data_IF_391965499428
#
_entry.id   IF_391965499428
#
_cell.length_a   1.000
_cell.length_b   1.000
_cell.length_c   1.000
_cell.angle_alpha   90.00
_cell.angle_beta   90.00
_cell.angle_gamma   90.00
#
_symmetry.space_group_name_H-M   'P 1'
#
loop_
_entity.id
_entity.type
_entity.pdbx_description
1 polymer ?
#
# COMPACT_ATOMS: atom_id res chain seq x y z
N UNK A 1 -0.67 -0.62 14.55
CA UNK A 1 -0.43 -0.80 13.35
C UNK A 1 -1.79 -1.36 12.66
N UNK A 2 -3.12 -1.94 13.20
CA UNK A 2 -4.23 -2.21 12.91
C UNK A 2 -4.80 -1.51 11.60
N UNK A 3 -4.57 0.00 11.41
CA UNK A 3 -5.09 0.42 10.51
C UNK A 3 -4.52 0.83 9.05
N UNK A 4 -3.03 0.08 9.08
CA UNK A 4 -2.47 0.15 7.76
C UNK A 4 -2.35 -1.11 7.21
N UNK A 5 -2.76 -0.82 5.28
CA UNK A 5 -3.08 -1.84 4.51
C UNK A 5 -1.65 -1.64 3.94
N UNK A 6 -1.34 -2.91 3.27
CA UNK A 6 0.24 -2.87 2.34
C UNK A 6 -0.58 -3.12 0.96
N UNK A 7 0.08 -2.58 0.19
CA UNK A 7 -0.28 -2.86 -1.42
C UNK A 7 0.94 -2.31 -2.66
N UNK A 8 0.51 -3.39 -3.61
CA UNK A 8 2.09 -2.94 -4.66
C UNK A 8 1.36 -2.95 -5.78
N UNK A 9 2.18 -3.33 -7.10
CA UNK A 9 1.79 -3.70 -8.14
C UNK A 9 1.07 -5.42 -8.31
N UNK A 10 1.84 -5.79 -8.12
CA UNK A 10 1.13 -7.32 -8.04
C UNK A 10 1.04 -8.15 -6.88
N UNK A 11 1.00 -7.39 -5.63
CA UNK A 11 1.03 -7.99 -4.01
C UNK A 11 2.10 -8.88 -3.78
N UNK A 12 2.79 -8.86 -4.27
CA UNK A 12 4.30 -9.98 -4.50
C UNK A 12 5.23 -8.85 -3.43
N UNK A 13 5.24 -7.70 -3.04
CA UNK A 13 6.02 -6.68 -2.46
C UNK A 13 5.63 -6.70 -1.18
N UNK A 14 4.15 -6.21 -1.45
CA UNK A 14 3.31 -5.71 0.06
C UNK A 14 3.51 -7.16 1.17
N UNK A 15 3.56 -8.44 0.59
CA UNK A 15 3.22 -9.50 1.12
C UNK A 15 4.69 -9.35 2.19
N UNK A 16 5.56 -9.11 1.46
CA UNK A 16 6.95 -8.81 2.12
C UNK A 16 7.04 -7.63 3.71
N UNK A 17 6.43 -7.07 3.50
CA UNK A 17 6.29 -5.79 4.42
C UNK A 17 5.28 -6.11 5.39
N UNK A 18 4.29 -6.64 5.25
CA UNK A 18 3.33 -7.40 5.98
C UNK A 18 4.26 -8.46 7.34
N UNK A 19 4.46 -9.02 5.92
CA UNK A 19 5.99 -10.51 7.00
C UNK A 19 6.45 -9.45 7.69
N UNK A 20 7.56 -8.25 7.06
CA UNK A 20 8.64 -7.60 8.43
C UNK A 20 7.62 -6.97 9.57
N UNK A 21 6.38 -6.35 9.52
CA UNK A 21 5.74 -6.23 10.79
C UNK A 21 5.47 -6.98 11.42
N UNK A 22 5.44 -8.40 11.09
CA UNK A 22 5.25 -9.37 12.36
C UNK A 22 6.79 -9.86 12.78
N UNK A 23 7.83 -9.31 12.00
CA UNK A 23 8.63 -9.73 12.13
C UNK A 23 9.51 -8.27 13.37
N UNK A 24 8.70 -7.64 12.94
CA UNK A 24 9.03 -6.31 13.79
C UNK A 24 8.25 -6.51 14.80
N UNK A 25 7.23 -7.49 15.51
CA UNK A 25 6.49 -7.45 16.64
C UNK A 25 5.53 -6.38 17.10
N UNK A 26 5.02 -6.15 15.62
CA UNK A 26 4.13 -5.00 14.94
C UNK A 26 2.82 -5.74 14.05
N UNK A 27 2.06 -6.69 14.91
CA UNK A 27 0.82 -7.60 14.35
C UNK A 27 -0.70 -6.60 14.06
N UNK A 28 -0.67 -7.22 13.13
CA UNK A 28 -2.59 -6.81 12.91
C UNK A 28 -2.55 -5.86 12.06
N UNK A 29 -1.16 -5.45 11.10
CA UNK A 29 -1.44 -4.87 9.72
C UNK A 29 -2.19 -5.74 8.52
N UNK A 30 -3.02 -5.08 7.57
CA UNK A 30 -3.86 -6.49 6.62
C UNK A 30 -2.69 -5.96 5.50
N UNK A 31 -3.11 -7.02 4.86
CA UNK A 31 -2.62 -7.21 3.14
C UNK A 31 -3.80 -6.37 2.21
N UNK A 32 -3.83 -5.46 0.66
CA UNK A 32 -4.98 -5.54 -0.33
C UNK A 32 -4.65 -6.52 -1.15
N UNK A 33 -3.91 -8.07 -1.08
CA UNK A 33 -3.87 -8.91 -1.83
C UNK A 33 -4.03 -8.69 -3.45
N UNK A 34 -5.05 -8.16 -4.28
CA UNK A 34 -5.73 -8.00 -5.68
C UNK A 34 -4.66 -7.12 -5.75
N UNK A 35 -4.34 -5.85 -4.96
CA UNK A 35 -3.58 -4.53 -5.27
C UNK A 35 -3.73 -4.05 -6.31
N UNK A 36 -2.47 -3.39 -7.56
CA UNK A 36 -2.89 -2.20 -8.72
C UNK A 36 -3.68 -3.18 -9.76
N UNK A 37 -3.06 -4.37 -9.84
CA UNK A 37 -3.78 -5.65 -11.35
C UNK A 37 -4.93 -5.51 -10.57
N UNK A 38 -5.58 -6.01 -9.46
CA UNK A 38 -6.71 -5.94 -9.28
C UNK A 38 -7.57 -4.99 -8.90
N UNK A 39 -7.06 -3.38 -8.59
CA UNK A 39 -7.59 -2.89 -8.76
C UNK A 39 -7.99 -1.84 -10.01
N UNK A 40 -7.11 -2.29 -10.83
CA UNK A 40 -7.65 -1.58 -12.16
C UNK A 40 -8.37 -2.74 -13.13
N UNK A 41 -8.67 -3.92 -12.61
CA UNK A 41 -9.65 -5.29 -13.00
C UNK A 41 -11.23 -4.61 -12.88
N UNK A 42 -11.70 -3.70 -12.24
CA UNK A 42 -12.57 -2.75 -11.84
C UNK A 42 -12.42 -1.65 -12.56
N UNK A 43 -12.85 -1.01 -13.93
CA UNK A 43 -12.31 0.30 -14.84
C UNK A 43 -13.33 1.94 -14.04
N UNK A 44 -14.05 1.13 -12.79
CA UNK A 44 -15.27 2.30 -12.28
C UNK A 44 -14.43 2.62 -11.59
N UNK A 45 -13.78 2.15 -10.94
CA UNK A 45 -12.74 2.96 -9.39
C UNK A 45 -11.88 3.50 -10.24
N UNK A 46 -11.63 4.63 -8.94
CA UNK A 46 -10.90 5.88 -9.23
C UNK A 46 -9.59 5.86 -9.61
N UNK A 47 -8.81 6.20 -10.27
CA UNK A 47 -7.30 6.63 -10.27
C UNK A 47 -6.92 7.94 -10.64
N UNK A 48 -6.06 8.16 -10.14
CA UNK A 48 -5.56 9.29 -10.47
C UNK A 48 -4.06 9.26 -11.28
N UNK A 49 -3.72 9.87 -11.77
CA UNK A 49 -2.70 9.88 -13.26
C UNK A 49 -1.96 11.10 -12.11
N UNK A 50 0.00 10.86 -13.17
CA UNK A 50 0.70 12.00 -12.90
C UNK A 50 1.40 12.03 -11.04
N UNK A 51 2.11 12.90 -11.33
CA UNK A 51 2.54 13.54 -9.72
C UNK A 51 1.90 14.27 -8.81
N UNK A 52 1.18 13.44 -8.35
CA UNK A 52 -0.21 14.13 -7.32
C UNK A 52 0.96 14.03 -6.09
N UNK A 53 0.80 15.37 -5.17
CA UNK A 53 1.82 16.30 -4.15
C UNK A 53 1.71 14.65 -3.67
N UNK A 54 3.29 14.46 -3.07
CA UNK A 54 3.52 13.49 -2.27
C UNK A 54 3.43 13.94 -0.63
N UNK A 55 2.12 13.81 -0.10
CA UNK A 55 1.91 13.55 1.45
C UNK A 55 3.05 13.11 2.19
N UNK A 56 4.20 13.68 2.34
CA UNK A 56 5.85 13.42 2.90
C UNK A 56 6.41 14.63 2.40
N UNK A 57 6.73 15.17 1.09
CA UNK A 57 7.67 16.24 1.36
C UNK A 57 7.42 17.57 2.13
N UNK A 58 7.21 17.20 3.80
CA UNK A 58 7.43 18.15 4.57
C UNK A 58 8.60 18.86 4.38
N UNK A 59 8.75 20.19 3.66
CA UNK A 59 10.12 21.01 4.13
C UNK A 59 10.05 21.74 5.96
N UNK A 60 10.79 20.68 5.73
CA UNK A 60 11.56 20.95 7.12
C UNK A 60 12.34 22.48 7.22
N UNK A 61 12.34 23.74 7.45
CA UNK A 61 13.06 24.74 7.82
C UNK A 61 12.63 24.81 9.23
#
# INVERSE_FOLDING_TARGET
PSAVVHMCGSGVTACHNLLAMEHAGMPGSRLFAPSWSGWLADPRRPVETGAGPVAGAATTR
#
